data_IF_292046804351
#
_entry.id   IF_292046804351
#
_cell.length_a   1.000
_cell.length_b   1.000
_cell.length_c   1.000
_cell.angle_alpha   90.00
_cell.angle_beta   90.00
_cell.angle_gamma   90.00
#
_symmetry.space_group_name_H-M   'P 1'
#
loop_
_entity.id
_entity.type
_entity.pdbx_description
1 polymer ?
#
# COMPACT_ATOMS: atom_id res chain seq x y z
N UNK A 1 10.67 28.63 -19.58
CA UNK A 1 10.17 28.09 -17.89
C UNK A 1 11.05 26.70 -18.08
N UNK A 2 11.51 26.31 -16.65
CA UNK A 2 12.02 25.15 -16.77
C UNK A 2 11.16 24.25 -16.02
N UNK A 3 10.52 23.57 -16.61
CA UNK A 3 9.89 22.23 -15.85
C UNK A 3 10.80 21.58 -14.70
N UNK A 4 10.45 22.15 -13.92
CA UNK A 4 10.64 21.05 -12.67
C UNK A 4 10.34 19.68 -12.78
N UNK A 5 10.99 18.97 -12.91
CA UNK A 5 10.56 17.37 -13.34
C UNK A 5 10.24 16.82 -12.01
N UNK A 6 9.09 16.37 -11.95
CA UNK A 6 8.37 15.94 -10.90
C UNK A 6 7.94 14.02 -10.83
N UNK A 7 7.93 13.71 -9.99
CA UNK A 7 7.85 12.17 -9.82
C UNK A 7 6.59 12.17 -8.47
N UNK A 8 6.01 11.02 -8.65
CA UNK A 8 5.05 10.63 -7.78
C UNK A 8 5.58 8.76 -7.32
N UNK A 9 5.26 9.09 -5.81
CA UNK A 9 4.69 7.72 -5.31
C UNK A 9 3.39 7.37 -5.05
N UNK A 10 2.93 5.91 -5.06
CA UNK A 10 1.64 6.07 -4.36
C UNK A 10 1.29 4.89 -3.85
N UNK A 11 0.08 4.94 -3.03
CA UNK A 11 0.07 3.56 -2.08
C UNK A 11 -1.33 3.32 -2.36
N UNK A 12 -1.71 1.74 -2.97
CA UNK A 12 -3.41 1.45 -2.73
C UNK A 12 -3.99 0.27 -2.34
N UNK A 13 -4.71 0.10 -1.67
CA UNK A 13 -5.81 -1.03 -1.18
C UNK A 13 -6.46 -1.54 -2.00
N UNK A 14 -6.51 -2.31 -2.75
CA UNK A 14 -7.49 -2.76 -3.99
C UNK A 14 -8.34 -2.98 -3.80
N UNK A 15 -9.09 -3.78 -2.90
CA UNK A 15 -9.99 -4.16 -2.19
C UNK A 15 -9.93 -5.66 -2.38
N UNK A 16 -8.63 -6.87 -2.11
CA UNK A 16 -9.27 -8.27 -3.27
C UNK A 16 -8.98 -8.30 -4.56
N UNK A 17 -7.62 -8.09 -4.71
CA UNK A 17 -7.11 -8.05 -6.39
C UNK A 17 -6.69 -9.62 -6.26
N UNK A 18 -7.83 -10.55 -6.28
CA UNK A 18 -7.60 -12.11 -6.35
C UNK A 18 -7.99 -12.80 -7.70
N UNK A 19 -7.13 -14.16 -8.29
CA UNK A 19 -7.04 -14.85 -9.29
C UNK A 19 -8.94 -15.11 -9.45
N UNK A 20 -9.15 -15.70 -10.50
CA UNK A 20 -10.36 -16.47 -10.50
C UNK A 20 -10.39 -17.17 -9.96
N UNK A 21 -12.00 -17.65 -8.96
CA UNK A 21 -12.35 -18.74 -8.70
C UNK A 21 -12.59 -19.72 -10.00
N UNK A 22 -12.05 -20.84 -9.42
CA UNK A 22 -12.74 -22.03 -10.51
C UNK A 22 -14.59 -22.22 -10.68
N UNK A 23 -14.61 -23.02 -11.35
CA UNK A 23 -16.27 -22.81 -11.87
C UNK A 23 -16.44 -23.56 -10.65
N UNK A 24 -17.80 -23.52 -9.60
CA UNK A 24 -18.33 -23.59 -8.24
C UNK A 24 -19.21 -24.89 -9.34
N UNK A 25 -18.73 -26.51 -8.70
CA UNK A 25 -19.91 -27.44 -8.93
C UNK A 25 -21.13 -26.95 -8.14
N UNK A 26 -21.71 -26.33 -6.96
CA UNK A 26 -22.74 -25.76 -6.07
C UNK A 26 -22.63 -24.28 -6.06
N UNK A 27 -23.80 -23.37 -6.06
CA UNK A 27 -23.66 -22.13 -5.44
C UNK A 27 -23.64 -21.48 -3.90
N UNK A 28 -23.52 -22.80 -3.42
CA UNK A 28 -23.03 -22.68 -2.20
C UNK A 28 -21.88 -23.15 -1.38
N UNK A 29 -20.86 -23.40 -2.14
CA UNK A 29 -19.81 -24.20 -2.24
C UNK A 29 -18.51 -22.56 -1.85
N UNK A 30 -17.99 -22.84 -0.42
CA UNK A 30 -17.26 -21.14 -0.38
C UNK A 30 -16.57 -21.43 -1.34
N UNK A 31 -16.26 -19.79 -1.82
CA UNK A 31 -15.45 -19.58 -3.06
C UNK A 31 -13.92 -19.34 -2.26
N UNK A 32 -12.68 -19.80 -2.77
CA UNK A 32 -11.10 -20.14 -2.46
C UNK A 32 -10.99 -18.29 -2.41
N UNK A 33 -11.53 -17.75 -3.13
CA UNK A 33 -11.01 -15.85 -2.70
C UNK A 33 -12.23 -15.36 -1.69
N UNK A 34 -12.99 -16.19 -0.62
CA UNK A 34 -13.99 -15.66 -0.31
C UNK A 34 -15.29 -14.66 -0.30
N UNK A 35 -15.00 -14.09 -2.12
CA UNK A 35 -15.61 -13.38 -2.61
C UNK A 35 -16.97 -14.31 -3.15
N UNK A 36 -18.01 -13.30 -3.51
CA UNK A 36 -18.81 -13.85 -3.70
C UNK A 36 -19.26 -14.11 -4.94
N UNK A 37 -19.06 -15.20 -6.17
CA UNK A 37 -19.44 -15.28 -7.41
C UNK A 37 -18.05 -14.63 -8.23
N UNK A 38 -16.61 -14.84 -7.57
CA UNK A 38 -15.61 -14.25 -7.72
C UNK A 38 -14.84 -14.83 -9.67
N UNK A 39 -15.90 -14.53 -10.48
CA UNK A 39 -15.79 -15.71 -12.05
C UNK A 39 -14.30 -14.45 -12.80
N UNK A 40 -13.79 -15.15 -13.98
CA UNK A 40 -13.33 -14.43 -15.33
C UNK A 40 -13.85 -12.67 -15.38
N UNK A 41 -14.80 -12.80 -15.64
CA UNK A 41 -15.81 -11.53 -15.99
C UNK A 41 -15.72 -10.53 -14.39
N UNK A 42 -15.39 -10.67 -13.32
CA UNK A 42 -15.47 -9.62 -12.49
C UNK A 42 -13.94 -9.71 -12.55
N UNK A 43 -13.06 -10.76 -12.36
CA UNK A 43 -11.66 -9.99 -12.26
C UNK A 43 -10.94 -9.61 -13.16
N UNK A 44 -11.58 -9.14 -14.67
CA UNK A 44 -11.40 -8.43 -15.80
C UNK A 44 -12.17 -7.14 -15.06
N UNK A 45 -12.74 -6.92 -14.72
CA UNK A 45 -13.36 -5.48 -14.35
C UNK A 45 -12.81 -5.33 -13.52
N UNK A 46 -12.07 -5.60 -12.77
CA UNK A 46 -11.55 -5.11 -11.38
C UNK A 46 -9.65 -4.87 -11.38
N UNK A 47 -9.08 -5.42 -12.72
CA UNK A 47 -7.99 -5.38 -13.50
C UNK A 47 -8.27 -4.11 -14.07
N UNK A 48 -9.28 -3.92 -14.72
CA UNK A 48 -9.94 -2.28 -15.45
C UNK A 48 -9.77 -0.72 -14.58
N UNK A 49 -10.64 -1.63 -13.37
CA UNK A 49 -10.88 -0.51 -12.38
C UNK A 49 -9.82 -0.24 -12.01
N UNK A 50 -8.85 -0.69 -11.67
CA UNK A 50 -7.52 -0.56 -11.01
C UNK A 50 -6.99 0.30 -12.20
N UNK A 51 -6.56 0.15 -13.26
CA UNK A 51 -6.36 0.56 -14.48
C UNK A 51 -6.72 1.52 -14.60
N UNK A 52 -7.83 2.24 -14.89
CA UNK A 52 -8.42 3.18 -15.11
C UNK A 52 -8.03 4.35 -13.45
N UNK A 53 -8.06 3.59 -12.65
CA UNK A 53 -7.23 4.61 -11.40
C UNK A 53 -6.24 5.24 -11.81
N UNK A 54 -5.24 4.74 -12.22
CA UNK A 54 -3.78 4.80 -12.32
C UNK A 54 -4.25 6.04 -14.16
N UNK A 55 -4.86 5.35 -14.79
CA UNK A 55 -5.29 6.58 -15.52
C UNK A 55 -5.85 7.72 -15.30
N UNK A 56 -6.77 7.77 -14.30
CA UNK A 56 -7.34 9.25 -13.43
C UNK A 56 -5.58 9.82 -12.51
N UNK A 57 -5.46 9.28 -12.07
CA UNK A 57 -3.91 9.87 -11.58
C UNK A 57 -3.09 10.55 -12.60
N UNK A 58 -2.81 9.54 -14.09
CA UNK A 58 -1.54 10.31 -14.67
C UNK A 58 -2.68 11.54 -15.71
N UNK A 59 -3.73 11.82 -15.91
CA UNK A 59 -4.89 12.85 -16.40
C UNK A 59 -5.04 14.07 -15.21
N UNK A 60 -4.75 13.66 -13.91
CA UNK A 60 -4.79 14.80 -13.12
C UNK A 60 -3.14 15.04 -12.37
N UNK A 61 -2.21 14.47 -12.79
CA UNK A 61 -1.16 15.01 -12.23
C UNK A 61 -0.05 15.02 -13.89
N UNK A 62 -0.14 14.49 -14.86
CA UNK A 62 0.66 14.49 -15.80
C UNK A 62 1.69 13.18 -16.12
N UNK A 63 1.40 12.88 -15.34
CA UNK A 63 2.68 11.55 -14.96
C UNK A 63 2.17 10.18 -14.34
N UNK A 64 2.94 9.53 -14.32
CA UNK A 64 2.18 8.13 -13.18
C UNK A 64 3.19 7.76 -12.41
N UNK A 65 2.70 7.42 -11.07
CA UNK A 65 3.96 7.26 -10.22
C UNK A 65 4.97 6.22 -10.42
N UNK A 66 6.44 6.75 -10.07
CA UNK A 66 7.44 6.03 -10.08
C UNK A 66 7.81 4.15 -9.42
N UNK A 67 6.86 4.64 -8.11
CA UNK A 67 6.47 3.26 -7.54
C UNK A 67 5.06 3.21 -7.50
N UNK A 68 4.76 2.25 -7.11
CA UNK A 68 3.36 1.97 -6.73
C UNK A 68 3.41 0.86 -5.33
N UNK A 69 3.38 0.58 -4.49
CA UNK A 69 2.47 -0.09 -3.16
C UNK A 69 1.26 -0.60 -3.33
N UNK A 70 0.87 -1.91 -3.41
CA UNK A 70 -0.33 -2.37 -3.58
C UNK A 70 -0.68 -3.30 -1.94
N UNK A 71 -1.96 -3.12 -1.97
CA UNK A 71 -2.31 -4.42 -0.78
C UNK A 71 -3.50 -5.35 -0.94
N UNK A 72 -3.85 -5.94 -0.50
CA UNK A 72 -4.95 -7.30 -0.70
C UNK A 72 -4.95 -7.53 -2.60
N UNK A 73 -3.73 -8.22 -2.60
CA UNK A 73 -2.94 -9.02 -4.19
C UNK A 73 -3.19 -10.42 -3.63
N UNK A 74 -3.41 -11.52 -4.18
CA UNK A 74 -3.19 -12.95 -4.62
C UNK A 74 -2.41 -13.16 -5.48
N UNK A 75 -0.81 -13.48 -5.11
CA UNK A 75 -0.12 -14.29 -6.80
C UNK A 75 0.41 -12.95 -7.37
N UNK A 76 1.12 -13.16 -7.97
CA UNK A 76 2.12 -12.51 -9.06
C UNK A 76 1.27 -12.45 -10.18
N UNK A 77 0.51 -13.14 -10.90
CA UNK A 77 -0.13 -13.21 -12.13
C UNK A 77 -1.24 -12.18 -12.22
N UNK A 78 -2.06 -11.87 -11.25
CA UNK A 78 -2.90 -10.26 -11.05
C UNK A 78 -1.93 -8.90 -11.64
N UNK A 79 -1.21 -8.90 -11.20
CA UNK A 79 0.46 -7.99 -11.13
C UNK A 79 0.59 -7.65 -12.99
N UNK A 80 1.19 -9.12 -12.69
CA UNK A 80 1.61 -9.57 -14.02
C UNK A 80 0.81 -8.81 -15.41
N UNK A 81 -0.47 -9.13 -15.18
CA UNK A 81 -1.50 -8.38 -16.21
C UNK A 81 -1.59 -7.34 -16.43
N UNK A 82 -1.92 -6.85 -15.15
CA UNK A 82 -1.97 -4.89 -15.12
C UNK A 82 -1.29 -4.77 -15.14
N UNK A 83 0.13 -4.85 -15.39
CA UNK A 83 0.88 -3.57 -15.67
C UNK A 83 1.48 -4.02 -17.67
N UNK A 84 0.52 -4.83 -18.32
CA UNK A 84 0.78 -4.52 -19.60
C UNK A 84 -0.42 -4.08 -20.04
N UNK A 85 -1.39 -3.49 -19.23
CA UNK A 85 -2.41 -2.40 -19.46
C UNK A 85 -1.92 -1.16 -19.71
N UNK A 86 -3.10 -0.16 -20.03
CA UNK A 86 -2.86 1.34 -20.29
C UNK A 86 -3.14 1.65 -18.72
N UNK A 87 -2.79 2.40 -18.52
CA UNK A 87 -1.41 3.05 -18.56
C UNK A 87 0.46 2.37 -18.41
N UNK A 88 0.03 1.71 -17.92
CA UNK A 88 1.67 1.47 -16.91
C UNK A 88 2.16 0.70 -18.29
N UNK A 89 1.56 -0.21 -19.57
CA UNK A 89 2.09 -0.52 -21.04
C UNK A 89 3.25 -1.64 -20.99
N UNK A 90 3.53 -2.10 -19.97
CA UNK A 90 4.52 -3.15 -19.66
C UNK A 90 6.11 -2.81 -19.27
N UNK A 91 5.72 -1.05 -19.14
CA UNK A 91 6.95 -0.39 -18.80
C UNK A 91 7.39 -0.73 -17.32
N UNK A 92 6.42 -1.23 -16.37
CA UNK A 92 6.50 -0.93 -15.26
C UNK A 92 7.16 -2.78 -14.82
N UNK A 93 8.08 -2.87 -13.61
CA UNK A 93 8.47 -4.14 -13.07
C UNK A 93 7.53 -4.75 -11.99
N UNK A 94 7.17 -5.82 -11.82
CA UNK A 94 6.94 -5.99 -10.39
C UNK A 94 7.49 -7.20 -9.33
N UNK A 95 7.24 -6.54 -8.36
CA UNK A 95 8.09 -7.41 -6.99
C UNK A 95 6.93 -7.68 -5.81
N UNK A 96 6.48 -9.23 -6.21
CA UNK A 96 5.63 -10.03 -5.37
C UNK A 96 6.31 -10.57 -4.70
N UNK A 97 5.96 -11.40 -3.58
CA UNK A 97 5.97 -12.56 -2.52
C UNK A 97 4.90 -13.00 -2.06
N UNK A 98 5.03 -14.48 -2.36
CA UNK A 98 3.04 -15.21 -1.69
C UNK A 98 4.09 -15.24 -0.03
N UNK A 99 2.85 -14.44 0.74
CA UNK A 99 2.77 -15.02 2.08
C UNK A 99 2.08 -15.81 2.62
N UNK A 100 2.90 -16.70 4.19
CA UNK A 100 1.28 -16.76 5.08
C UNK A 100 0.21 -16.63 5.18
N UNK A 101 -0.23 -15.72 4.97
CA UNK A 101 -1.66 -14.98 5.56
C UNK A 101 -2.24 -16.43 5.07
N UNK A 102 -3.28 -16.54 5.52
CA UNK A 102 -4.36 -17.89 5.90
C UNK A 102 -5.22 -17.31 4.45
N UNK A 103 -5.75 -16.04 4.02
CA UNK A 103 -6.45 -15.62 3.49
C UNK A 103 -5.90 -15.69 1.66
N UNK A 104 -4.44 -15.66 2.12
CA UNK A 104 -3.83 -15.53 0.76
C UNK A 104 -3.88 -14.29 0.20
N UNK A 105 -3.82 -13.09 0.92
CA UNK A 105 -3.68 -11.53 0.84
C UNK A 105 -2.14 -11.15 1.23
N UNK A 106 -1.50 -10.51 -0.05
CA UNK A 106 -0.18 -10.19 -0.21
C UNK A 106 -0.45 -8.63 -0.12
N UNK A 107 1.10 -7.80 -0.09
CA UNK A 107 1.25 -6.46 -0.77
C UNK A 107 2.01 -7.21 -1.95
N UNK A 108 2.33 -5.80 -2.68
CA UNK A 108 3.27 -6.15 -3.92
C UNK A 108 3.78 -4.36 -4.32
N UNK A 109 4.60 -4.47 -4.76
CA UNK A 109 5.26 -3.34 -5.66
C UNK A 109 5.69 -3.09 -7.17
N UNK A 110 4.77 -2.29 -7.44
CA UNK A 110 5.05 -1.96 -8.98
C UNK A 110 6.25 -1.13 -9.07
N UNK A 111 6.93 -0.99 -10.18
CA UNK A 111 7.86 0.12 -10.32
C UNK A 111 8.53 0.77 -11.92
N UNK A 112 8.51 1.87 -12.42
CA UNK A 112 9.06 2.62 -13.26
C UNK A 112 10.83 2.09 -14.07
N UNK A 113 10.80 1.02 -14.38
CA UNK A 113 11.50 0.63 -14.91
C UNK A 113 13.07 1.55 -15.88
N UNK A 114 12.36 2.38 -16.23
CA UNK A 114 12.86 3.64 -16.93
C UNK A 114 13.32 4.25 -15.84
N UNK A 115 12.70 4.68 -14.53
CA UNK A 115 13.31 5.27 -13.42
C UNK A 115 14.25 4.80 -12.50
N UNK A 116 13.66 3.71 -11.99
CA UNK A 116 14.63 2.71 -11.10
C UNK A 116 14.67 1.71 -11.38
N UNK A 117 16.29 1.30 -10.40
CA UNK A 117 16.86 -0.16 -10.56
C UNK A 117 16.48 -1.00 -9.88
N UNK A 118 15.92 -2.46 -9.58
CA UNK A 118 15.73 -3.02 -8.68
C UNK A 118 17.18 -3.70 -8.05
N UNK A 119 17.42 -3.19 -7.06
CA UNK A 119 19.11 -4.18 -6.34
C UNK A 119 18.75 -5.77 -5.88
N UNK A 120 17.67 -5.03 -5.06
CA UNK A 120 17.28 -6.65 -4.06
C UNK A 120 15.47 -6.51 -3.59
N UNK A 121 15.47 -7.48 -3.36
CA UNK A 121 14.25 -7.81 -2.55
C UNK A 121 13.99 -8.69 -1.68
N UNK A 122 13.24 -8.77 -0.80
CA UNK A 122 12.73 -9.72 0.39
C UNK A 122 11.53 -9.72 0.74
N UNK A 123 10.82 -10.76 1.25
CA UNK A 123 9.28 -10.59 2.03
C UNK A 123 10.52 -10.96 3.83
N UNK A 124 9.62 -10.08 4.34
CA UNK A 124 9.79 -9.81 6.27
C UNK A 124 8.57 -10.82 6.33
N UNK A 125 8.90 -12.04 7.07
CA UNK A 125 7.78 -12.70 7.50
C UNK A 125 7.85 -12.71 9.08
N UNK A 126 6.19 -12.72 9.51
CA UNK A 126 6.57 -12.86 11.18
C UNK A 126 5.89 -13.64 11.67
N UNK A 127 6.18 -14.28 12.60
CA UNK A 127 5.35 -15.34 13.33
C UNK A 127 4.77 -15.03 14.95
N UNK A 128 3.66 -15.49 15.13
CA UNK A 128 3.14 -15.19 16.88
C UNK A 128 2.77 -16.70 17.37
N UNK A 129 3.44 -16.65 18.44
CA UNK A 129 3.04 -17.90 19.06
C UNK A 129 1.32 -17.82 19.34
N UNK A 130 0.79 -18.68 19.22
CA UNK A 130 -0.65 -18.90 19.86
C UNK A 130 -1.01 -19.85 21.22
N UNK A 131 -0.86 -19.38 21.83
CA UNK A 131 -1.50 -19.69 23.37
C UNK A 131 -2.42 -20.87 23.44
N UNK A 132 -1.55 -22.21 22.84
CA UNK A 132 -2.74 -23.31 22.83
C UNK A 132 -1.83 -24.17 23.46
N UNK A 133 -1.17 -24.21 24.09
CA UNK A 133 -0.10 -25.42 24.81
C UNK A 133 0.73 -26.09 23.34
N UNK A 134 0.62 -25.97 22.36
CA UNK A 134 1.33 -26.50 21.03
C UNK A 134 2.48 -25.63 20.00
N UNK A 135 3.57 -25.31 20.54
CA UNK A 135 4.61 -24.97 20.00
C UNK A 135 4.86 -24.97 18.80
N UNK A 136 4.09 -25.74 17.90
CA UNK A 136 4.06 -26.11 16.12
C UNK A 136 3.21 -24.83 16.02
N UNK A 137 2.27 -24.50 16.35
CA UNK A 137 1.04 -23.77 16.16
C UNK A 137 1.68 -22.09 15.89
N UNK A 138 1.46 -21.46 14.90
CA UNK A 138 1.54 -20.04 14.63
C UNK A 138 0.25 -19.50 13.92
N UNK A 139 0.75 -17.96 14.59
CA UNK A 139 -0.64 -17.41 13.97
C UNK A 139 0.19 -16.78 12.99
N UNK A 140 -0.10 -16.35 11.87
CA UNK A 140 0.96 -15.58 10.83
C UNK A 140 -0.02 -14.38 10.28
N UNK A 141 0.53 -13.52 9.59
CA UNK A 141 -0.30 -12.99 8.74
C UNK A 141 0.74 -12.11 7.75
N UNK A 142 -0.06 -11.49 6.62
CA UNK A 142 0.86 -10.57 5.47
C UNK A 142 2.60 -10.12 5.52
N UNK A 143 3.35 -10.89 4.68
CA UNK A 143 4.50 -10.13 4.90
C UNK A 143 4.87 -8.67 5.09
N UNK A 144 6.11 -8.00 5.00
CA UNK A 144 6.70 -6.90 4.79
C UNK A 144 7.17 -7.02 3.55
N UNK A 145 6.90 -5.95 2.48
CA UNK A 145 7.84 -6.61 1.18
C UNK A 145 8.89 -5.35 1.65
N UNK A 146 9.81 -5.57 1.36
CA UNK A 146 11.30 -4.66 1.44
C UNK A 146 11.90 -4.95 0.00
N UNK A 147 11.95 -3.62 -0.53
CA UNK A 147 13.00 -3.72 -1.83
C UNK A 147 14.07 -2.09 -1.20
N UNK A 148 14.78 -2.66 -2.34
CA UNK A 148 16.28 -1.66 -2.62
C UNK A 148 16.45 -1.39 -4.00
N UNK A 149 16.74 -0.53 -4.29
CA UNK A 149 16.15 0.37 -5.67
C UNK A 149 17.64 1.43 -5.74
N UNK A 150 17.89 1.64 -6.96
CA UNK A 150 18.81 2.88 -7.57
C UNK A 150 18.32 3.67 -8.22
N UNK A 151 18.19 4.79 -7.77
CA UNK A 151 17.48 6.16 -8.12
C UNK A 151 18.68 7.19 -8.50
N UNK A 152 18.85 7.73 -9.41
CA UNK A 152 19.93 8.77 -9.43
C UNK A 152 21.18 8.21 -9.20
N UNK A 153 21.58 7.16 -9.32
CA UNK A 153 22.70 6.66 -8.59
C UNK A 153 22.68 6.42 -7.29
N UNK A 154 21.87 6.99 -6.53
CA UNK A 154 22.27 6.44 -5.20
C UNK A 154 21.10 5.58 -4.85
N UNK A 155 20.67 5.09 -3.51
CA UNK A 155 20.33 3.75 -3.05
C UNK A 155 19.13 4.10 -2.11
N UNK A 156 17.90 3.86 -2.65
CA UNK A 156 16.38 4.19 -1.64
C UNK A 156 15.95 2.37 -0.98
N UNK A 157 15.59 2.41 -0.23
CA UNK A 157 14.84 1.79 0.79
C UNK A 157 13.23 2.00 0.02
N UNK A 158 12.43 0.73 -0.05
CA UNK A 158 10.95 1.24 0.09
C UNK A 158 10.30 -0.42 0.80
N UNK A 159 9.52 0.17 1.98
CA UNK A 159 8.11 -1.05 2.43
C UNK A 159 7.47 -0.79 2.02
N UNK A 160 6.64 -1.77 1.63
CA UNK A 160 5.28 -1.76 1.55
C UNK A 160 4.29 -2.50 2.77
N UNK A 161 3.95 -2.42 3.29
CA UNK A 161 3.17 -3.14 4.45
C UNK A 161 1.42 -3.41 4.39
N UNK A 162 0.69 -4.11 4.84
CA UNK A 162 -0.64 -4.14 5.27
C UNK A 162 -0.26 -4.79 6.54
N UNK A 163 -0.71 -3.66 7.37
CA UNK A 163 -0.61 -4.50 9.07
C UNK A 163 -2.21 -5.47 9.34
N UNK A 164 -2.13 -6.32 10.49
CA UNK A 164 -3.25 -6.97 10.49
C UNK A 164 -4.58 -5.75 11.16
N UNK A 165 -5.62 -6.18 10.70
CA UNK A 165 -6.82 -4.65 10.69
C UNK A 165 -6.94 -4.94 12.44
N UNK A 166 -8.12 -3.80 12.27
CA UNK A 166 -8.50 -3.22 14.12
C UNK A 166 -9.66 -4.55 14.25
N UNK A 167 -9.94 -5.21 13.82
CA UNK A 167 -11.26 -6.35 14.15
C UNK A 167 -11.05 -6.68 15.63
N UNK A 168 -12.38 -6.97 15.94
CA UNK A 168 -12.17 -7.82 17.01
C UNK A 168 -11.87 -6.72 18.64
N UNK A 169 -12.25 -5.45 18.76
CA UNK A 169 -11.65 -4.92 19.75
C UNK A 169 -10.07 -4.97 19.42
N UNK A 170 -9.56 -4.75 18.75
CA UNK A 170 -8.41 -4.10 18.24
C UNK A 170 -7.56 -5.15 19.11
N UNK A 171 -7.62 -6.47 19.12
CA UNK A 171 -6.82 -8.03 19.32
C UNK A 171 -5.05 -7.87 19.11
N UNK A 172 -5.55 -7.10 17.42
CA UNK A 172 -4.48 -7.30 16.83
C UNK A 172 -3.52 -5.99 16.78
N UNK A 173 -3.70 -5.37 17.92
CA UNK A 173 -2.65 -4.28 18.34
C UNK A 173 -1.21 -4.50 18.38
N UNK A 174 -0.75 -5.69 19.35
CA UNK A 174 0.55 -5.97 19.61
C UNK A 174 1.02 -6.82 18.06
N UNK A 175 0.54 -7.48 17.62
CA UNK A 175 1.12 -7.72 16.57
C UNK A 175 1.82 -6.63 15.61
N UNK A 176 0.63 -5.66 15.47
CA UNK A 176 1.30 -4.02 14.79
C UNK A 176 1.89 -3.04 15.34
N UNK A 177 2.15 -3.33 16.87
CA UNK A 177 3.14 -2.38 17.46
C UNK A 177 4.46 -3.62 17.06
N UNK A 178 4.58 -4.83 17.32
CA UNK A 178 5.63 -6.11 17.33
C UNK A 178 6.52 -5.56 15.47
N UNK A 179 5.73 -5.36 14.33
CA UNK A 179 5.55 -5.00 12.99
C UNK A 179 6.22 -3.77 12.89
N UNK A 180 5.68 -2.85 13.34
CA UNK A 180 5.88 -1.19 13.37
C UNK A 180 7.40 -0.89 14.11
N UNK A 181 8.11 -1.77 15.15
CA UNK A 181 9.18 -2.14 16.08
C UNK A 181 10.22 -2.34 15.23
N UNK A 182 9.78 -3.50 14.88
CA UNK A 182 11.06 -4.74 13.83
C UNK A 182 11.44 -3.86 12.46
N UNK A 183 10.57 -2.55 11.88
CA UNK A 183 10.58 -2.24 10.76
C UNK A 183 11.49 -1.06 11.05
N UNK A 184 11.35 -0.23 12.30
CA UNK A 184 12.06 0.61 13.09
C UNK A 184 13.59 0.73 12.99
N UNK A 185 13.52 -0.60 13.61
CA UNK A 185 15.04 -1.05 14.10
C UNK A 185 15.49 -1.34 12.70
N UNK A 186 15.03 -1.43 11.51
CA UNK A 186 15.44 -2.08 10.32
C UNK A 186 15.84 -0.43 9.74
N UNK A 187 15.09 0.62 9.48
CA UNK A 187 15.43 2.19 9.70
C UNK A 187 16.25 2.31 9.70
N UNK A 188 16.54 2.24 11.37
CA UNK A 188 17.83 2.98 12.11
C UNK A 188 18.88 2.12 11.78
N UNK A 189 19.06 1.20 11.65
CA UNK A 189 20.03 0.25 10.86
C UNK A 189 20.24 0.47 9.40
N UNK A 190 19.86 0.72 8.89
CA UNK A 190 19.90 1.50 7.66
C UNK A 190 20.79 2.99 7.48
N UNK A 191 19.67 3.69 8.24
CA UNK A 191 20.18 5.04 8.77
C UNK A 191 21.88 4.95 9.21
N UNK A 192 21.92 4.37 10.10
CA UNK A 192 23.52 4.30 11.01
C UNK A 192 24.37 3.99 10.36
N UNK A 193 24.28 2.90 9.34
CA UNK A 193 25.38 2.52 8.44
C UNK A 193 25.47 2.60 6.81
N UNK A 194 24.28 3.22 6.48
CA UNK A 194 24.72 3.26 4.92
C UNK A 194 23.90 4.73 4.66
N UNK A 195 23.40 5.71 5.47
CA UNK A 195 22.88 7.01 5.48
C UNK A 195 21.57 6.91 3.92
N UNK A 196 21.05 5.37 3.77
CA UNK A 196 19.98 5.53 2.51
C UNK A 196 18.94 6.25 2.78
N UNK A 197 18.41 6.66 1.80
CA UNK A 197 16.55 7.31 1.97
C UNK A 197 15.61 5.84 2.31
N UNK A 198 14.76 6.38 2.94
CA UNK A 198 13.56 4.73 2.50
C UNK A 198 12.39 5.61 2.24
N UNK A 199 11.62 4.92 2.32
CA UNK A 199 9.99 5.14 2.35
C UNK A 199 9.27 3.94 3.08
N UNK A 200 8.69 3.88 3.38
CA UNK A 200 7.68 3.31 4.11
C UNK A 200 6.11 3.44 3.61
N UNK A 201 5.35 2.78 2.99
CA UNK A 201 4.15 2.56 2.50
C UNK A 201 3.23 1.88 2.68
N UNK A 202 1.88 1.82 2.66
CA UNK A 202 0.68 0.47 3.25
C UNK A 202 -0.33 0.83 3.82
N UNK A 203 -1.01 0.01 3.99
CA UNK A 203 -1.93 0.09 5.13
C UNK A 203 -2.16 0.21 6.19
N UNK A 204 -1.28 0.94 7.34
CA UNK A 204 -0.96 0.67 8.56
C UNK A 204 -2.21 0.20 9.22
N UNK A 205 -3.56 0.28 9.13
CA UNK A 205 -4.61 -0.62 9.92
C UNK A 205 -4.66 0.77 10.94
N UNK A 206 -4.19 1.93 10.90
CA UNK A 206 -4.06 2.41 11.95
C UNK A 206 -3.73 3.93 11.46
N UNK A 207 -4.54 5.08 12.48
CA UNK A 207 -4.65 6.67 11.93
C UNK A 207 -2.95 7.34 11.64
N UNK A 208 -2.82 8.03 11.74
CA UNK A 208 -0.94 9.02 11.68
C UNK A 208 -1.09 9.25 13.05
N UNK A 209 -2.12 9.40 14.18
CA UNK A 209 -1.93 9.79 15.33
C UNK A 209 -1.99 9.03 16.27
N UNK A 210 -2.10 7.82 16.07
CA UNK A 210 -2.20 6.43 16.61
C UNK A 210 -0.42 6.28 17.61
N UNK A 211 -0.65 5.68 18.34
CA UNK A 211 0.81 5.75 19.22
C UNK A 211 1.47 4.76 18.74
N UNK A 212 1.46 3.35 18.07
CA UNK A 212 2.38 2.60 17.06
C UNK A 212 3.13 3.56 16.03
N UNK A 213 2.06 4.26 14.98
CA UNK A 213 3.03 5.05 13.98
C UNK A 213 3.67 6.30 14.60
N UNK A 214 3.15 7.02 15.30
CA UNK A 214 4.21 7.81 16.03
C UNK A 214 5.01 7.44 16.59
N UNK A 215 5.55 6.49 17.32
CA UNK A 215 6.46 5.39 17.71
C UNK A 215 7.33 5.29 16.64
N UNK A 216 6.65 4.95 15.54
CA UNK A 216 7.96 4.52 14.30
C UNK A 216 8.86 5.95 14.30
N UNK A 217 8.46 6.85 14.38
CA UNK A 217 8.75 8.16 13.57
C UNK A 217 10.22 8.71 14.24
N UNK A 218 10.74 7.86 15.53
CA UNK A 218 12.04 8.62 16.45
C UNK A 218 12.76 7.29 16.48
N UNK A 219 13.79 7.58 16.78
CA UNK A 219 14.88 6.31 17.12
C UNK A 219 14.91 6.19 18.84
N UNK A 220 15.74 5.45 19.23
CA UNK A 220 15.71 5.13 20.55
C UNK A 220 16.11 6.56 21.61
N UNK A 221 16.81 7.52 21.05
CA UNK A 221 17.40 8.59 21.26
C UNK A 221 15.93 9.74 21.28
N UNK A 222 15.23 9.12 21.06
CA UNK A 222 14.12 10.07 20.70
C UNK A 222 14.31 11.04 19.74
N UNK A 223 15.61 10.66 18.80
CA UNK A 223 15.75 12.19 17.54
C UNK A 223 14.78 11.36 16.11
N UNK A 224 14.15 12.49 15.85
CA UNK A 224 12.95 11.99 14.35
C UNK A 224 13.67 11.53 13.34
N UNK A 225 13.53 10.11 13.16
CA UNK A 225 13.93 9.56 11.80
C UNK A 225 13.42 9.87 10.74
N UNK A 226 12.10 9.53 10.63
CA UNK A 226 10.93 9.68 9.84
C UNK A 226 9.92 10.85 9.75
N UNK A 227 9.34 11.06 9.03
CA UNK A 227 8.24 12.46 8.17
C UNK A 227 7.26 11.47 8.00
N UNK A 228 6.32 11.75 9.10
CA UNK A 228 4.88 11.36 8.26
C UNK A 228 4.24 12.37 7.91
N UNK A 229 3.56 12.99 6.43
CA UNK A 229 3.10 14.07 6.02
C UNK A 229 1.97 13.96 5.66
N UNK A 230 1.08 12.67 6.16
CA UNK A 230 -0.51 12.11 6.37
C UNK A 230 -0.73 12.84 7.90
N UNK A 231 -0.36 12.92 8.61
CA UNK A 231 -0.60 13.48 9.72
C UNK A 231 -1.41 14.69 9.66
N UNK A 232 -0.78 15.65 9.12
CA UNK A 232 -1.43 16.63 8.66
C UNK A 232 -3.12 17.06 7.92
N UNK A 233 -2.61 15.84 6.91
CA UNK A 233 -3.77 15.44 5.68
C UNK A 233 -5.18 14.60 6.91
N UNK A 234 -4.72 14.17 7.90
CA UNK A 234 -5.72 13.59 8.96
C UNK A 234 -6.24 15.17 9.91
N UNK A 235 -5.32 15.56 10.26
CA UNK A 235 -6.09 16.88 11.11
C UNK A 235 -6.96 17.65 10.28
N UNK A 236 -6.64 17.66 8.78
CA UNK A 236 -7.36 18.40 8.06
C UNK A 236 -8.70 17.57 7.31
N UNK A 237 -9.08 16.21 8.00
CA UNK A 237 -10.13 15.36 7.85
C UNK A 237 -10.30 14.66 6.37
N UNK A 238 -8.79 14.46 6.13
CA UNK A 238 -8.98 13.93 4.36
C UNK A 238 -8.48 12.02 4.83
N UNK A 239 -9.13 11.44 4.09
CA UNK A 239 -9.78 9.93 4.80
C UNK A 239 -9.25 9.48 3.50
N UNK A 240 -8.80 7.93 4.00
CA UNK A 240 -8.32 7.42 2.59
C UNK A 240 -9.47 5.98 2.67
N UNK A 241 -10.16 5.60 3.75
CA UNK A 241 -11.28 4.80 3.73
C UNK A 241 -12.02 5.03 5.02
N UNK A 242 -13.35 4.01 5.05
CA UNK A 242 -14.71 4.74 6.09
C UNK A 242 -14.54 2.92 7.15
N UNK A 243 -14.73 3.61 8.21
CA UNK A 243 -15.45 2.73 9.22
C UNK A 243 -17.09 3.32 9.32
N UNK A 244 -18.33 2.65 8.61
CA UNK A 244 -19.56 3.17 8.96
C UNK A 244 -19.54 4.81 8.63
N UNK A 245 -19.56 5.33 9.59
CA UNK A 245 -19.64 7.24 9.30
C UNK A 245 -18.32 8.23 8.97
N UNK A 246 -17.06 6.88 10.03
CA UNK A 246 -15.93 7.74 10.23
C UNK A 246 -15.18 7.23 9.63
N UNK A 247 -14.53 8.34 9.05
CA UNK A 247 -13.23 8.30 8.11
C UNK A 247 -12.16 8.38 8.89
N UNK A 248 -11.00 7.62 8.39
CA UNK A 248 -9.94 6.72 8.46
C UNK A 248 -9.09 7.06 7.68
N UNK A 249 -7.66 7.49 8.00
CA UNK A 249 -6.48 7.36 7.31
C UNK A 249 -5.55 6.42 7.73
N UNK A 250 -5.86 5.54 7.40
CA UNK A 250 -4.93 3.92 7.60
C UNK A 250 -4.06 3.70 6.33
N UNK A 251 -4.12 4.26 5.28
CA UNK A 251 -3.07 4.66 3.98
C UNK A 251 -2.26 5.50 4.08
N UNK A 252 -0.96 5.58 4.05
CA UNK A 252 0.02 6.30 4.49
C UNK A 252 1.44 6.13 3.37
N UNK A 253 2.18 7.17 3.40
CA UNK A 253 3.87 7.06 3.23
C UNK A 253 4.27 8.05 4.12
N UNK A 254 5.31 7.40 4.33
CA UNK A 254 6.32 8.01 5.30
C UNK A 254 7.84 7.67 5.31
N UNK A 255 8.24 8.92 5.03
CA UNK A 255 9.43 9.35 4.70
C UNK A 255 11.02 9.97 5.44
N UNK A 256 11.79 9.52 4.86
CA UNK A 256 13.25 9.48 5.92
C UNK A 256 13.42 10.77 5.29
N UNK A 257 14.32 11.79 6.26
CA UNK A 257 14.37 13.09 6.02
C UNK A 257 15.47 13.71 4.91
N UNK A 258 15.98 12.18 4.65
CA UNK A 258 16.57 12.96 3.06
C UNK A 258 15.98 13.70 1.93
N UNK A 259 14.18 13.23 1.78
CA UNK A 259 13.41 13.97 0.95
C UNK A 259 13.34 15.23 1.40
N UNK A 260 13.68 15.83 2.27
CA UNK A 260 13.20 17.38 2.98
C UNK A 260 14.44 18.09 2.99
N UNK A 261 15.71 17.56 2.63
CA UNK A 261 16.68 18.01 2.85
C UNK A 261 17.44 18.10 0.92
N UNK A 262 18.62 18.41 0.61
CA UNK A 262 19.55 18.10 -0.68
C UNK A 262 20.14 17.15 -0.81
N UNK A 263 19.88 16.33 -0.10
CA UNK A 263 21.40 14.70 0.19
C UNK A 263 20.36 14.14 -0.86
N UNK A 264 19.17 13.55 -1.21
CA UNK A 264 18.53 12.91 -2.35
C UNK A 264 18.39 13.72 -3.32
N UNK A 265 17.78 12.99 -4.32
CA UNK A 265 17.63 13.85 -5.49
C UNK A 265 16.20 14.29 -6.17
N UNK A 266 15.10 13.23 -4.78
CA UNK A 266 13.64 13.25 -4.90
C UNK A 266 13.63 14.61 -3.46
N UNK A 267 13.05 15.94 -3.61
CA UNK A 267 12.64 17.11 -2.32
C UNK A 267 11.14 16.47 -2.87
N UNK A 268 10.80 16.65 -1.39
CA UNK A 268 9.06 16.21 -0.84
C UNK A 268 8.62 17.58 -1.45
N UNK A 269 7.47 17.87 -1.88
CA UNK A 269 6.90 18.69 -2.11
C UNK A 269 5.48 18.82 -1.31
N UNK A 270 4.53 17.59 -1.78
CA UNK A 270 2.91 17.53 -1.42
C UNK A 270 2.81 16.10 -1.28
N UNK A 271 1.83 15.73 -0.47
CA UNK A 271 1.08 14.21 -0.02
C UNK A 271 -0.81 14.52 -0.02
N UNK A 272 -0.97 13.61 -0.72
CA UNK A 272 -2.71 13.92 -0.73
C UNK A 272 -3.33 12.17 -1.05
N UNK A 273 -4.22 12.15 -0.95
CA UNK A 273 -5.80 11.12 -0.69
C UNK A 273 -6.08 11.93 -1.95
N UNK A 274 -5.90 10.79 -3.26
CA UNK A 274 -6.57 10.76 -4.63
C UNK A 274 -7.88 9.94 -4.33
N UNK A 275 -8.84 11.32 -4.35
CA UNK A 275 -10.59 11.20 -3.26
C UNK A 275 -11.24 11.64 -4.91
N UNK A 276 -10.34 11.51 -5.87
CA UNK A 276 -11.14 11.52 -7.52
C UNK A 276 -12.80 11.75 -7.89
N UNK A 277 -13.65 12.22 -7.77
CA UNK A 277 -14.75 11.93 -7.43
C UNK A 277 -15.71 10.59 -8.77
N UNK A 278 -14.98 10.24 -9.74
CA UNK A 278 -15.31 8.86 -10.64
C UNK A 278 -14.63 7.52 -9.49
N UNK A 279 -13.93 7.79 -8.34
CA UNK A 279 -13.78 6.84 -7.56
C UNK A 279 -14.61 6.45 -6.25
N UNK A 280 -15.28 8.10 -6.44
CA UNK A 280 -16.46 8.26 -5.04
C UNK A 280 -17.97 7.11 -5.48
N UNK A 281 -18.35 7.11 -4.28
CA UNK A 281 -19.65 6.52 -4.38
C UNK A 281 -20.58 7.37 -4.68
N UNK A 282 -21.47 7.14 -6.07
CA UNK A 282 -22.58 7.98 -6.33
C UNK A 282 -23.73 8.10 -5.25
N UNK A 283 -23.84 6.81 -4.72
CA UNK A 283 -25.15 6.53 -3.67
C UNK A 283 -24.71 8.05 -2.69
N UNK A 284 -25.75 8.83 -2.82
CA UNK A 284 -25.75 9.86 -1.97
C UNK A 284 -25.59 9.44 -0.20
N UNK A 285 -26.04 8.39 0.60
CA UNK A 285 -25.94 7.98 1.49
C UNK A 285 -24.66 7.35 2.24
N UNK A 286 -23.75 7.36 0.54
CA UNK A 286 -22.42 7.08 0.75
C UNK A 286 -21.25 7.91 0.05
N UNK A 287 -21.96 9.08 -0.47
CA UNK A 287 -21.19 10.18 -1.15
C UNK A 287 -20.22 10.70 -0.28
N UNK A 288 -18.82 10.36 -1.62
CA UNK A 288 -17.73 11.17 -0.55
C UNK A 288 -16.69 9.76 -0.15
N UNK A 289 -17.23 8.76 -0.27
CA UNK A 289 -16.28 7.67 0.18
C UNK A 289 -16.36 6.88 -1.34
N UNK A 290 -15.16 5.91 -1.34
CA UNK A 290 -14.85 5.02 -2.20
C UNK A 290 -15.94 4.19 -2.65
N UNK A 291 -16.02 4.29 -3.59
CA UNK A 291 -17.31 3.37 -4.41
C UNK A 291 -16.48 1.85 -4.19
N UNK A 292 -16.92 0.90 -3.28
CA UNK A 292 -15.90 -0.80 -3.15
C UNK A 292 -16.83 -1.62 -3.81
N UNK A 293 -15.82 -2.43 -4.89
CA UNK A 293 -15.94 -3.55 -4.85
C UNK A 293 -17.07 -4.66 -4.80
N UNK A 294 -17.16 -4.77 -3.21
CA UNK A 294 -18.75 -5.29 -2.80
C UNK A 294 -18.95 -4.60 -1.61
N UNK A 295 -20.29 -4.78 -1.54
CA UNK A 295 -20.86 -4.07 -0.22
C UNK A 295 -21.69 -5.73 0.84
N UNK A 296 -20.91 -6.08 1.85
CA UNK A 296 -20.87 -7.19 2.40
C UNK A 296 -20.81 -8.48 1.30
N UNK A 297 -22.08 -9.14 0.82
CA UNK A 297 -21.83 -10.31 -0.35
C UNK A 297 -22.29 -9.76 -1.78
N UNK A 298 -22.73 -8.11 -1.82
CA UNK A 298 -23.34 -7.49 -3.07
C UNK A 298 -22.12 -7.26 -3.76
N UNK A 299 -21.85 -7.62 -5.38
CA UNK A 299 -21.31 -6.61 -5.93
C UNK A 299 -21.97 -5.93 -6.25
N UNK A 300 -20.96 -5.08 -6.03
CA UNK A 300 -21.12 -3.01 -6.76
C UNK A 300 -20.56 -3.13 -8.03
N UNK A 301 -18.96 -3.81 -8.43
CA UNK A 301 -18.05 -3.46 -9.34
C UNK A 301 -17.48 -2.06 -9.46
N UNK A 302 -17.14 -1.30 -8.17
CA UNK A 302 -16.38 -0.37 -7.69
C UNK A 302 -15.15 -0.46 -8.04
N UNK A 303 -14.26 0.33 -7.82
CA UNK A 303 -12.74 0.82 -7.47
C UNK A 303 -12.07 -0.42 -6.04
N UNK A 304 -12.24 0.09 -5.37
CA UNK A 304 -11.68 -0.39 -3.56
C UNK A 304 -12.70 0.46 -2.82
N UNK A 305 -12.58 0.15 -1.30
CA UNK A 305 -13.38 0.62 0.15
C UNK A 305 -12.01 1.10 -0.04
N UNK A 306 -10.78 1.50 -0.24
CA UNK A 306 -9.95 2.50 -0.15
C UNK A 306 -9.97 3.57 -1.19
N UNK A 307 -9.35 5.22 -1.25
CA UNK A 307 -8.67 5.79 -1.95
C UNK A 307 -7.05 5.72 -2.40
N UNK A 308 -6.44 5.70 -3.19
CA UNK A 308 -5.00 5.89 -2.96
C UNK A 308 -4.87 7.15 -2.65
N UNK A 309 -3.08 6.81 -1.97
CA UNK A 309 -2.35 7.97 -1.68
C UNK A 309 -0.99 8.12 -2.34
N UNK A 310 -1.03 9.65 -2.33
CA UNK A 310 -0.03 9.42 -2.98
C UNK A 310 1.22 10.78 -2.17
N UNK A 311 2.63 10.71 -2.29
CA UNK A 311 3.41 11.76 -2.81
C UNK A 311 4.20 12.16 -3.57
N UNK A 312 4.43 13.61 -3.77
CA UNK A 312 4.44 14.45 -5.11
C UNK A 312 6.00 14.86 -4.35
N UNK A 313 6.98 15.12 -5.94
CA UNK A 313 8.78 15.10 -5.53
C UNK A 313 8.83 16.06 -6.46
N UNK A 314 9.83 16.64 -6.19
CA UNK A 314 10.50 17.55 -7.25
C UNK A 314 12.04 16.86 -7.31
N UNK A 315 12.32 16.93 -8.57
CA UNK A 315 13.87 15.79 -9.25
C UNK A 315 14.74 17.16 -9.14
N UNK A 316 15.99 17.25 -8.14
CA UNK A 316 16.80 17.70 -8.29
C UNK A 316 18.18 17.08 -8.83
N UNK A 317 18.56 17.07 -10.03
CA UNK A 317 19.42 16.15 -10.85
C UNK A 317 20.72 17.17 -11.40
#
# INVERSE_FOLDING_TARGET
>A
MVHELKELIAFYNVENLFSPDPPSVHRLDPTLSGLRNWDEKRYKNKLLKIAQVFQLIQEAEETLPMFIGFSEIQGQAPLDELVTMAPFNSEYGVVHYDSMDERGVDVALIYDKNKAQLVSSEPITYFFEIEDNNPANYDTTRDVLWCKFRYAGQLLNVFVLHLPSKRERNINRPKREFILKDIREKVINIKSEQNEAVIICGDFNENPDDENVKNLLYDDQSDKILIDPFFELFQNKSYSTFHYKNGLLFDQIILSKEFFGTSFPLHFTSAKVFNHPKLSSWDRKFAGRPFRTYAGTRYLGGYSDHFPVMTEFTVNL
#
